data_IF_806022162385
#
_entry.id   IF_806022162385
#
_cell.length_a   1.000
_cell.length_b   1.000
_cell.length_c   1.000
_cell.angle_alpha   90.00
_cell.angle_beta   90.00
_cell.angle_gamma   90.00
#
_symmetry.space_group_name_H-M   'P 1'
#
loop_
_entity.id
_entity.type
_entity.pdbx_description
1 polymer ?
#
# COMPACT_ATOMS: atom_id res chain seq x y z
N UNK A 1 63.57 1.73 46.77
CA UNK A 1 64.82 2.03 46.51
C UNK A 1 65.56 1.56 45.34
N UNK A 2 65.91 2.65 44.85
CA UNK A 2 67.10 2.87 43.50
C UNK A 2 68.17 2.24 43.45
N UNK A 3 68.37 1.67 42.02
CA UNK A 3 69.92 1.65 41.68
C UNK A 3 70.12 0.41 41.05
N UNK A 4 70.48 0.32 39.77
CA UNK A 4 71.77 0.39 38.67
C UNK A 4 72.70 -0.72 38.98
N UNK A 5 73.17 -1.17 37.80
CA UNK A 5 73.02 -1.36 36.46
C UNK A 5 74.40 -2.43 35.62
N UNK A 6 73.84 -2.25 34.66
CA UNK A 6 74.70 -2.87 33.37
C UNK A 6 76.29 -2.65 33.88
N UNK A 7 76.80 -3.23 33.07
CA UNK A 7 76.84 -3.43 31.18
C UNK A 7 77.58 -4.36 30.89
N UNK A 8 77.67 -4.09 29.53
CA UNK A 8 78.94 -5.12 28.33
C UNK A 8 79.18 -6.45 28.39
N UNK A 9 79.43 -7.22 27.20
CA UNK A 9 79.54 -6.78 25.82
C UNK A 9 79.60 -7.42 24.97
N UNK A 10 78.93 -8.38 23.80
CA UNK A 10 79.35 -8.79 22.72
C UNK A 10 80.82 -9.06 22.19
N UNK A 11 80.15 -10.27 22.03
CA UNK A 11 81.14 -11.08 20.71
C UNK A 11 81.50 -12.56 20.51
N UNK A 12 81.20 -13.49 20.11
CA UNK A 12 81.71 -14.24 19.22
C UNK A 12 80.81 -15.53 18.46
N UNK A 13 80.76 -15.27 16.97
CA UNK A 13 80.75 -16.76 16.46
C UNK A 13 79.45 -17.97 15.93
N UNK A 14 79.11 -17.71 14.58
CA UNK A 14 79.06 -18.52 13.52
C UNK A 14 78.76 -19.83 14.23
N UNK A 15 77.32 -20.44 13.37
CA UNK A 15 77.46 -22.08 12.80
C UNK A 15 76.41 -22.79 14.01
N UNK A 16 75.81 -23.03 12.99
CA UNK A 16 74.33 -24.35 12.25
C UNK A 16 74.59 -25.01 13.58
N UNK A 17 72.84 -25.18 14.46
CA UNK A 17 72.29 -26.68 14.50
C UNK A 17 71.42 -26.47 14.50
N UNK A 18 70.11 -26.82 13.70
CA UNK A 18 68.45 -27.36 13.61
C UNK A 18 68.18 -28.58 14.58
N UNK A 19 67.28 -28.55 15.57
CA UNK A 19 65.81 -28.66 14.79
C UNK A 19 64.58 -28.52 16.18
N UNK A 20 63.42 -28.06 15.26
CA UNK A 20 61.62 -28.32 16.05
C UNK A 20 61.35 -28.29 17.48
N UNK A 21 60.44 -27.38 16.65
CA UNK A 21 59.54 -27.14 17.48
C UNK A 21 58.82 -26.64 19.13
N UNK A 22 58.31 -25.93 19.68
CA UNK A 22 57.14 -25.68 20.80
C UNK A 22 56.55 -24.31 20.08
N UNK A 23 55.28 -24.22 19.80
CA UNK A 23 54.20 -23.17 18.81
C UNK A 23 53.57 -23.04 20.07
N UNK A 24 53.23 -21.78 20.44
CA UNK A 24 52.28 -20.83 20.78
C UNK A 24 52.73 -19.52 20.93
N UNK A 25 51.56 -18.45 21.31
CA UNK A 25 49.70 -18.81 21.07
C UNK A 25 49.56 -17.57 20.05
N UNK A 26 48.11 -18.02 19.82
CA UNK A 26 47.27 -17.11 18.32
C UNK A 26 47.30 -15.77 18.77
N UNK A 27 47.22 -14.60 18.09
CA UNK A 27 46.28 -13.25 18.17
C UNK A 27 45.60 -13.91 16.56
N UNK A 28 44.09 -14.53 17.23
CA UNK A 28 43.01 -14.35 16.19
C UNK A 28 42.35 -13.02 16.27
N UNK A 29 42.72 -12.48 15.16
CA UNK A 29 42.06 -11.33 14.60
C UNK A 29 40.62 -11.48 14.37
N UNK A 30 39.80 -11.56 15.95
CA UNK A 30 37.98 -11.32 15.60
C UNK A 30 37.96 -10.02 15.12
N UNK A 31 37.53 -9.82 13.33
CA UNK A 31 36.43 -9.06 13.73
C UNK A 31 35.79 -8.99 12.42
N UNK A 32 34.38 -9.76 12.46
CA UNK A 32 33.43 -9.28 11.81
C UNK A 32 33.22 -9.38 10.10
N UNK A 33 32.37 -10.94 10.20
CA UNK A 33 31.53 -11.18 9.33
C UNK A 33 30.70 -10.02 9.58
N UNK A 34 30.35 -9.56 8.13
CA UNK A 34 28.84 -8.41 8.29
C UNK A 34 27.80 -9.53 8.37
N UNK A 35 26.69 -9.49 9.37
CA UNK A 35 25.57 -10.30 9.42
C UNK A 35 24.70 -9.81 7.88
N UNK A 36 25.33 -10.58 6.67
CA UNK A 36 24.65 -10.85 5.73
C UNK A 36 22.70 -10.55 5.88
N UNK A 37 21.83 -10.23 5.46
CA UNK A 37 20.67 -10.29 5.77
C UNK A 37 20.00 -11.81 6.01
N UNK A 38 19.40 -12.62 6.38
CA UNK A 38 18.90 -14.01 6.70
C UNK A 38 17.67 -14.21 5.89
N UNK A 39 16.91 -13.04 5.68
CA UNK A 39 15.76 -13.15 4.57
C UNK A 39 15.41 -11.60 4.25
N UNK A 40 15.89 -11.84 2.54
CA UNK A 40 15.83 -10.92 1.51
C UNK A 40 16.84 -11.93 0.55
N UNK A 41 16.67 -12.07 -0.57
CA UNK A 41 15.74 -11.62 -1.82
C UNK A 41 14.35 -12.48 -2.38
N UNK A 42 14.53 -13.48 -1.88
CA UNK A 42 12.86 -14.74 -2.13
C UNK A 42 11.73 -13.76 -1.30
N UNK A 43 11.83 -12.93 -0.45
CA UNK A 43 10.45 -12.21 -0.41
C UNK A 43 9.98 -11.26 -1.34
N UNK A 44 10.91 -10.69 -1.79
CA UNK A 44 11.17 -9.74 -2.75
C UNK A 44 10.82 -10.10 -4.25
N UNK A 45 11.48 -11.21 -4.20
CA UNK A 45 10.73 -12.21 -5.87
C UNK A 45 9.25 -12.71 -5.40
N UNK A 46 9.08 -12.94 -4.65
CA UNK A 46 7.57 -13.00 -4.42
C UNK A 46 6.54 -12.08 -4.54
N UNK A 47 6.82 -11.30 -3.82
CA UNK A 47 5.95 -9.43 -3.65
C UNK A 47 5.80 -9.70 -5.44
N UNK A 48 6.74 -8.87 -6.13
CA UNK A 48 6.90 -8.87 -7.18
C UNK A 48 6.16 -10.00 -8.51
N UNK A 49 6.24 -11.27 -7.77
CA UNK A 49 5.25 -11.75 -8.57
C UNK A 49 3.97 -11.93 -8.22
N UNK A 50 3.54 -11.53 -7.00
CA UNK A 50 2.09 -11.03 -6.83
C UNK A 50 1.49 -10.11 -7.73
N UNK A 51 2.44 -8.95 -7.22
CA UNK A 51 2.72 -7.88 -7.82
C UNK A 51 2.18 -8.02 -9.78
N UNK A 52 2.89 -8.93 -10.33
CA UNK A 52 3.08 -8.96 -11.31
C UNK A 52 1.35 -9.53 -12.02
N UNK A 53 1.33 -11.19 -10.95
CA UNK A 53 -0.02 -11.64 -11.14
C UNK A 53 -1.52 -10.71 -10.74
N UNK A 54 -1.48 -9.65 -9.80
CA UNK A 54 -2.52 -8.97 -9.41
C UNK A 54 -2.60 -7.86 -10.86
N UNK A 55 -1.85 -7.97 -11.03
CA UNK A 55 -1.98 -6.43 -12.65
C UNK A 55 -1.94 -7.26 -13.94
N UNK A 56 -1.69 -8.93 -13.97
CA UNK A 56 -2.37 -9.57 -15.13
C UNK A 56 -3.93 -9.73 -14.81
N UNK A 57 -4.64 -10.00 -13.72
CA UNK A 57 -6.00 -9.74 -13.39
C UNK A 57 -6.70 -8.39 -13.42
N UNK A 58 -5.89 -7.33 -13.45
CA UNK A 58 -6.53 -6.11 -14.11
C UNK A 58 -6.38 -6.02 -15.64
N UNK A 59 -5.50 -6.36 -16.56
CA UNK A 59 -5.46 -6.15 -17.63
C UNK A 59 -6.52 -7.35 -18.33
N UNK A 60 -6.66 -8.16 -17.73
CA UNK A 60 -7.74 -9.28 -17.98
C UNK A 60 -9.27 -8.66 -17.92
N UNK A 61 -9.25 -8.05 -16.49
CA UNK A 61 -10.65 -7.71 -16.99
C UNK A 61 -10.87 -6.65 -17.84
N UNK A 62 -9.62 -5.83 -17.79
CA UNK A 62 -10.01 -4.37 -18.82
C UNK A 62 -9.91 -4.66 -20.33
N UNK A 63 -9.73 -6.00 -20.59
CA UNK A 63 -9.47 -6.10 -22.04
C UNK A 63 -10.50 -7.78 -22.37
N UNK A 64 -11.40 -8.24 -21.46
CA UNK A 64 -11.86 -9.35 -21.43
C UNK A 64 -13.14 -9.38 -20.60
N UNK A 65 -13.61 -8.41 -19.26
CA UNK A 65 -14.45 -8.31 -19.11
C UNK A 65 -14.56 -9.48 -17.81
N UNK A 66 -15.41 -9.18 -16.77
CA UNK A 66 -15.43 -10.35 -15.37
C UNK A 66 -15.76 -11.98 -16.19
N UNK A 67 -16.55 -12.24 -17.31
CA UNK A 67 -16.70 -13.45 -18.03
C UNK A 67 -15.33 -13.66 -18.41
N UNK A 68 -14.28 -12.93 -19.39
CA UNK A 68 -13.00 -13.69 -19.42
C UNK A 68 -12.10 -13.73 -18.76
N UNK A 69 -12.52 -13.36 -17.31
CA UNK A 69 -11.26 -13.91 -15.89
C UNK A 69 -11.26 -15.20 -15.85
N UNK A 70 -9.90 -15.84 -16.37
CA UNK A 70 -10.03 -16.97 -15.72
C UNK A 70 -8.48 -17.13 -15.49
N UNK A 71 -8.18 -18.49 -14.39
CA UNK A 71 -6.88 -18.63 -14.32
C UNK A 71 -5.92 -19.07 -15.46
N UNK A 72 -6.44 -19.15 -16.12
CA UNK A 72 -5.56 -19.77 -17.72
C UNK A 72 -5.30 -18.27 -18.42
N UNK A 73 -5.82 -18.03 -18.00
CA UNK A 73 -5.93 -16.41 -19.10
C UNK A 73 -4.94 -15.50 -18.52
N UNK A 74 -5.24 -15.58 -16.88
CA UNK A 74 -4.35 -15.04 -16.18
C UNK A 74 -2.83 -15.35 -16.35
N UNK A 75 -2.52 -16.29 -15.60
CA UNK A 75 -0.99 -16.97 -16.10
C UNK A 75 -0.69 -16.85 -17.13
N UNK A 76 -0.86 -16.95 -18.24
CA UNK A 76 -0.38 -16.54 -19.76
C UNK A 76 -0.26 -14.85 -19.82
N UNK A 77 -1.27 -14.04 -19.73
CA UNK A 77 -0.67 -12.77 -19.56
C UNK A 77 0.14 -12.35 -18.28
N UNK A 78 0.13 -12.71 -17.62
CA UNK A 78 1.03 -12.92 -16.19
C UNK A 78 3.08 -13.55 -16.86
N UNK A 79 2.46 -14.15 -18.27
CA UNK A 79 3.72 -14.69 -18.46
C UNK A 79 4.34 -16.25 -17.74
N UNK A 80 3.01 -16.52 -16.97
CA UNK A 80 3.35 -18.10 -15.73
C UNK A 80 2.90 -19.21 -16.33
N UNK A 81 3.29 -20.12 -15.69
CA UNK A 81 2.43 -21.26 -16.11
C UNK A 81 0.91 -21.17 -14.91
N UNK A 82 0.27 -21.99 -15.03
CA UNK A 82 -0.69 -22.43 -14.46
C UNK A 82 -0.72 -22.90 -13.09
N UNK A 83 0.57 -23.82 -13.01
CA UNK A 83 1.02 -24.53 -11.65
C UNK A 83 1.68 -23.64 -11.11
N UNK A 84 2.21 -22.83 -11.59
CA UNK A 84 3.10 -21.65 -10.66
C UNK A 84 2.34 -20.28 -10.14
N UNK A 85 1.07 -20.12 -10.81
CA UNK A 85 -0.55 -19.11 -10.33
C UNK A 85 -0.90 -19.58 -8.79
N UNK A 86 -0.97 -21.21 -9.45
CA UNK A 86 -1.67 -21.94 -8.78
C UNK A 86 -0.93 -22.10 -7.00
N UNK A 87 0.66 -21.96 -7.00
CA UNK A 87 1.63 -21.67 -6.31
C UNK A 87 1.34 -20.51 -4.98
N UNK A 88 1.34 -19.46 -5.74
CA UNK A 88 0.69 -18.18 -5.24
C UNK A 88 -0.90 -17.82 -4.60
N UNK A 89 -2.02 -18.40 -5.72
CA UNK A 89 -3.41 -18.10 -5.43
C UNK A 89 -3.64 -19.56 -5.61
N UNK A 90 -4.31 -20.28 -4.26
CA UNK A 90 -5.32 -21.41 -4.57
C UNK A 90 -6.19 -21.51 -5.46
N UNK A 91 -7.15 -19.99 -5.42
CA UNK A 91 -7.97 -20.34 -6.22
C UNK A 91 -8.54 -18.45 -6.67
N UNK A 92 -9.53 -18.75 -7.68
CA UNK A 92 -9.82 -17.69 -8.66
C UNK A 92 -9.99 -16.27 -7.68
N UNK A 93 -10.97 -16.61 -6.31
CA UNK A 93 -11.68 -15.76 -5.24
C UNK A 93 -10.22 -15.07 -4.73
N UNK A 94 -9.12 -15.96 -4.19
CA UNK A 94 -7.72 -15.52 -3.84
C UNK A 94 -7.34 -13.82 -4.98
N UNK A 95 -7.09 -14.49 -6.13
CA UNK A 95 -6.90 -13.32 -7.31
C UNK A 95 -7.64 -12.13 -6.99
N UNK A 96 -8.95 -12.12 -7.00
CA UNK A 96 -10.05 -11.46 -7.09
C UNK A 96 -9.87 -10.62 -5.18
N UNK A 97 -9.48 -11.26 -4.50
CA UNK A 97 -9.28 -10.60 -3.15
C UNK A 97 -7.93 -9.80 -3.46
N UNK A 98 -6.97 -10.13 -3.44
CA UNK A 98 -5.28 -9.12 -3.85
C UNK A 98 -5.71 -8.37 -5.38
N UNK A 99 -6.44 -8.56 -5.85
CA UNK A 99 -7.17 -7.54 -6.74
C UNK A 99 -7.99 -5.73 -5.86
N UNK A 100 -8.84 -6.69 -5.33
CA UNK A 100 -9.16 -5.60 -4.39
C UNK A 100 -8.63 -5.23 -3.34
N UNK A 101 -7.95 -5.87 -2.59
CA UNK A 101 -7.08 -4.85 -1.72
C UNK A 101 -6.29 -4.17 -2.34
N UNK A 102 -5.75 -4.33 -3.72
CA UNK A 102 -4.85 -3.51 -4.38
C UNK A 102 -5.30 -2.04 -4.51
N UNK A 103 -6.65 -2.16 -5.64
CA UNK A 103 -7.50 -1.03 -5.61
C UNK A 103 -7.70 0.09 -4.27
N UNK A 104 -8.42 -0.89 -3.92
CA UNK A 104 -8.65 0.23 -2.27
C UNK A 104 -7.68 0.92 -1.38
N UNK A 105 -6.50 0.10 -1.71
CA UNK A 105 -5.12 0.63 -0.69
C UNK A 105 -4.90 1.93 -1.95
N UNK A 106 -5.04 1.84 -2.98
CA UNK A 106 -4.65 3.15 -3.97
C UNK A 106 -5.46 4.13 -3.73
N UNK A 107 -6.95 3.67 -3.65
CA UNK A 107 -7.90 4.70 -3.14
C UNK A 107 -7.48 5.46 -1.91
N UNK A 108 -7.46 4.50 -0.93
CA UNK A 108 -7.06 4.75 0.54
C UNK A 108 -5.91 6.05 0.58
N UNK A 109 -4.77 5.72 -0.42
CA UNK A 109 -3.38 6.81 -0.76
C UNK A 109 -3.85 7.79 -1.26
N UNK A 110 -4.64 8.09 -2.38
CA UNK A 110 -5.44 9.24 -2.76
C UNK A 110 -6.11 10.19 -1.98
N UNK A 111 -6.93 9.27 -1.06
CA UNK A 111 -7.56 10.48 -0.30
C UNK A 111 -6.93 10.88 0.74
N UNK A 112 -5.99 9.91 1.16
CA UNK A 112 -4.78 10.36 2.31
C UNK A 112 -3.91 11.82 1.81
N UNK A 113 -3.82 11.50 0.25
CA UNK A 113 -2.87 12.62 -0.29
C UNK A 113 -3.83 13.68 -0.45
N UNK A 114 -5.22 13.57 -0.36
CA UNK A 114 -5.79 14.83 -0.80
C UNK A 114 -6.15 15.34 0.43
N UNK A 115 -6.58 14.72 1.54
CA UNK A 115 -6.45 15.68 2.61
C UNK A 115 -4.58 15.99 3.10
N UNK A 116 -3.79 15.64 2.82
CA UNK A 116 -2.52 16.47 3.46
C UNK A 116 -2.14 17.64 2.91
N UNK A 117 -2.72 17.54 1.51
CA UNK A 117 -2.52 18.92 0.60
C UNK A 117 -3.75 19.79 0.97
N UNK A 118 -4.66 19.30 1.79
CA UNK A 118 -6.21 19.89 2.09
C UNK A 118 -5.78 20.77 3.52
N UNK A 119 -4.80 20.11 3.95
CA UNK A 119 -4.21 20.85 5.50
C UNK A 119 -4.60 21.51 5.99
N UNK A 120 -4.56 22.89 5.24
CA UNK A 120 -4.47 24.25 5.73
C UNK A 120 -6.21 25.25 4.51
N UNK A 121 -6.50 24.50 3.90
CA UNK A 121 -7.69 25.14 2.96
C UNK A 121 -8.80 24.63 3.89
N UNK A 122 -9.98 25.49 2.84
CA UNK A 122 -11.43 25.82 3.75
C UNK A 122 -11.33 24.16 3.53
N UNK A 123 -12.33 23.71 4.38
CA UNK A 123 -13.11 22.17 3.99
C UNK A 123 -13.84 21.73 3.04
N UNK A 124 -14.76 22.88 2.64
CA UNK A 124 -15.32 22.92 1.38
C UNK A 124 -14.32 22.51 0.06
N UNK A 125 -13.14 23.17 0.18
CA UNK A 125 -12.28 23.07 -1.09
C UNK A 125 -11.64 21.97 -0.81
N UNK A 126 -11.64 20.87 0.70
CA UNK A 126 -10.82 20.10 1.09
C UNK A 126 -11.74 18.92 0.15
N UNK A 127 -12.86 19.26 0.58
CA UNK A 127 -14.20 18.43 0.42
C UNK A 127 -14.45 17.92 -1.52
N UNK A 128 -13.91 19.02 -2.33
CA UNK A 128 -14.05 19.22 -3.16
C UNK A 128 -13.12 18.57 -4.35
N UNK A 129 -12.03 18.65 -3.12
CA UNK A 129 -10.60 18.53 -3.98
C UNK A 129 -10.59 16.67 -3.88
N UNK A 130 -11.11 16.04 -3.01
CA UNK A 130 -11.17 14.77 -2.31
C UNK A 130 -12.24 14.44 -3.04
N UNK A 131 -13.37 14.55 -3.82
CA UNK A 131 -14.78 14.15 -4.28
C UNK A 131 -13.95 14.41 -5.48
N UNK A 132 -13.73 15.46 -6.32
CA UNK A 132 -12.90 15.28 -8.01
C UNK A 132 -11.76 14.18 -8.08
N UNK A 133 -10.87 14.03 -6.89
CA UNK A 133 -9.95 13.11 -7.13
C UNK A 133 -10.63 11.51 -6.89
N UNK A 134 -11.13 11.14 -6.11
CA UNK A 134 -12.04 10.17 -5.62
C UNK A 134 -12.74 10.17 -7.34
N UNK A 135 -13.54 10.44 -8.07
CA UNK A 135 -14.57 10.11 -9.25
C UNK A 135 -13.08 10.36 -10.10
N UNK A 136 -12.76 11.15 -10.16
CA UNK A 136 -11.13 11.03 -11.37
C UNK A 136 -10.95 9.34 -11.37
N UNK A 137 -10.07 8.54 -9.89
CA UNK A 137 -9.99 7.94 -10.16
C UNK A 137 -10.59 6.26 -10.42
N UNK A 138 -12.13 6.69 -9.55
CA UNK A 138 -13.15 5.67 -10.42
C UNK A 138 -13.09 5.49 -12.07
N UNK A 139 -13.19 6.49 -12.36
CA UNK A 139 -13.27 6.72 -13.87
C UNK A 139 -12.24 6.13 -14.60
N UNK A 140 -10.69 5.99 -14.21
CA UNK A 140 -9.54 5.54 -15.02
C UNK A 140 -9.63 4.37 -14.81
N UNK A 141 -10.44 3.63 -13.82
CA UNK A 141 -10.52 1.75 -13.46
C UNK A 141 -11.80 1.18 -13.57
N UNK A 142 -12.30 2.11 -14.28
CA UNK A 142 -14.09 1.72 -14.17
C UNK A 142 -14.51 0.08 -14.15
N UNK A 143 -13.65 -0.27 -15.44
CA UNK A 143 -14.02 -2.05 -15.66
C UNK A 143 -13.79 -2.56 -14.12
N UNK A 144 -12.72 -2.25 -13.35
CA UNK A 144 -12.50 -2.81 -12.39
C UNK A 144 -13.26 -2.67 -11.06
N UNK A 145 -13.59 -1.52 -11.08
CA UNK A 145 -14.89 -1.13 -10.21
C UNK A 145 -16.04 -1.59 -10.55
N UNK A 146 -16.71 -1.37 -11.27
CA UNK A 146 -17.63 -1.94 -11.55
C UNK A 146 -18.32 -3.01 -11.16
N UNK A 147 -16.86 -3.92 -11.65
CA UNK A 147 -17.03 -5.24 -10.92
C UNK A 147 -16.79 -5.87 -9.86
N UNK A 148 -16.13 -4.84 -8.87
CA UNK A 148 -16.29 -5.10 -7.91
C UNK A 148 -16.94 -4.73 -6.95
N UNK A 149 -18.04 -3.63 -7.64
CA UNK A 149 -19.61 -3.56 -6.94
C UNK A 149 -20.35 -4.49 -7.05
N UNK A 150 -20.42 -5.65 -8.59
CA UNK A 150 -21.27 -6.66 -8.39
C UNK A 150 -20.49 -7.33 -7.22
N UNK A 151 -19.43 -7.55 -6.84
CA UNK A 151 -18.52 -8.64 -6.03
C UNK A 151 -19.49 -8.14 -4.50
N UNK A 152 -19.90 -6.69 -4.18
CA UNK A 152 -19.93 -6.03 -3.25
C UNK A 152 -21.80 -7.34 -2.47
N UNK A 153 -22.41 -7.83 -3.62
CA UNK A 153 -23.67 -8.63 -3.47
C UNK A 153 -23.34 -10.43 -2.53
N UNK A 154 -22.22 -10.50 -2.98
CA UNK A 154 -21.57 -11.53 -2.32
C UNK A 154 -21.35 -11.82 -0.84
N UNK A 155 -21.82 -12.55 -0.26
CA UNK A 155 -22.05 -12.24 1.28
C UNK A 155 -20.42 -12.40 1.53
N UNK A 156 -19.36 -13.08 0.84
CA UNK A 156 -17.58 -13.26 1.14
C UNK A 156 -16.74 -12.12 1.02
N UNK A 157 -17.43 -11.30 0.70
CA UNK A 157 -17.02 -9.66 0.21
C UNK A 157 -17.68 -8.60 1.19
N UNK A 158 -18.59 -8.96 1.71
CA UNK A 158 -19.02 -7.96 2.77
C UNK A 158 -18.72 -7.07 3.82
N UNK A 159 -18.12 -8.42 4.58
CA UNK A 159 -17.22 -7.53 5.70
C UNK A 159 -16.12 -6.77 5.30
N UNK A 160 -15.42 -7.23 4.05
CA UNK A 160 -14.17 -6.57 3.66
C UNK A 160 -14.87 -5.43 3.07
N UNK A 161 -15.58 -5.21 2.66
CA UNK A 161 -16.47 -3.69 1.78
C UNK A 161 -16.27 -2.83 3.48
N UNK A 162 -17.00 -3.63 4.26
CA UNK A 162 -17.66 -2.27 5.77
C UNK A 162 -16.32 -2.13 6.21
N UNK A 163 -15.15 -3.10 6.25
CA UNK A 163 -13.63 -2.63 6.57
C UNK A 163 -13.01 -0.99 6.21
N UNK A 164 -13.28 -1.28 4.97
CA UNK A 164 -12.70 -0.31 3.96
C UNK A 164 -13.38 1.50 4.06
N UNK A 165 -14.66 0.71 4.21
CA UNK A 165 -15.67 2.02 4.43
C UNK A 165 -15.28 3.16 5.98
N UNK A 166 -14.75 1.94 6.63
CA UNK A 166 -15.07 2.29 8.32
C UNK A 166 -13.45 2.81 8.00
N UNK A 167 -12.16 2.38 7.46
CA UNK A 167 -11.03 3.10 6.98
C UNK A 167 -10.97 4.30 6.46
N UNK A 168 -11.93 4.64 5.76
CA UNK A 168 -12.34 5.85 5.06
C UNK A 168 -12.51 6.96 5.62
N UNK A 169 -13.98 6.53 6.67
CA UNK A 169 -14.36 7.41 7.77
C UNK A 169 -13.23 7.23 8.74
N UNK A 170 -12.57 6.36 9.46
CA UNK A 170 -11.69 6.56 10.37
C UNK A 170 -10.40 7.73 9.66
N UNK A 171 -9.70 7.98 8.71
CA UNK A 171 -8.92 8.69 8.42
C UNK A 171 -9.39 10.05 8.34
N UNK A 172 -10.97 10.68 7.57
CA UNK A 172 -11.58 11.49 7.86
C UNK A 172 -12.01 11.56 8.61
N UNK A 173 -12.47 11.12 10.19
CA UNK A 173 -12.72 11.92 11.01
C UNK A 173 -11.23 12.43 12.02
N UNK A 174 -9.84 11.49 12.00
CA UNK A 174 -8.90 12.24 12.62
C UNK A 174 -8.55 13.31 11.74
N UNK A 175 -9.00 13.54 10.45
CA UNK A 175 -8.59 14.89 9.94
C UNK A 175 -9.23 15.67 10.64
N UNK A 176 -10.66 15.85 10.77
CA UNK A 176 -11.41 16.55 10.95
C UNK A 176 -11.57 16.35 12.84
N UNK A 177 -10.98 16.08 13.86
CA UNK A 177 -10.43 16.33 14.70
C UNK A 177 -9.21 17.16 15.10
N UNK A 178 -8.07 17.17 13.68
CA UNK A 178 -7.41 18.34 13.86
C UNK A 178 -7.83 19.68 13.46
N UNK A 179 -8.97 19.53 13.43
CA UNK A 179 -9.58 21.28 12.91
C UNK A 179 -10.30 21.90 13.41
N UNK A 180 -9.94 22.93 13.64
CA UNK A 180 -10.26 24.04 14.78
C UNK A 180 -12.04 25.19 14.20
N UNK A 181 -12.05 24.58 12.73
CA UNK A 181 -13.04 25.51 12.01
C UNK A 181 -14.01 24.57 11.46
N UNK A 182 -14.79 23.21 12.63
CA UNK A 182 -14.89 22.47 12.18
C UNK A 182 -16.40 21.72 13.46
N UNK A 183 -17.52 22.60 13.94
CA UNK A 183 -18.39 22.51 14.70
C UNK A 183 -19.17 21.41 15.00
N UNK A 184 -19.14 20.57 14.30
CA UNK A 184 -20.61 18.97 14.24
C UNK A 184 -20.37 18.80 15.39
N UNK A 185 -21.12 18.39 15.89
CA UNK A 185 -21.95 17.81 17.20
C UNK A 185 -21.05 15.97 17.50
N UNK A 186 -20.64 15.89 16.65
CA UNK A 186 -20.46 14.01 15.98
C UNK A 186 -19.83 14.12 14.12
N UNK A 187 -18.73 14.59 14.28
CA UNK A 187 -17.25 14.45 13.47
C UNK A 187 -16.93 13.02 13.09
N UNK A 188 -17.66 11.51 13.37
CA UNK A 188 -17.43 10.62 12.62
C UNK A 188 -18.68 10.08 12.05
N UNK A 189 -19.96 11.08 12.67
CA UNK A 189 -21.00 10.83 11.55
C UNK A 189 -21.06 11.63 10.02
N UNK A 190 -20.92 12.69 10.55
CA UNK A 190 -20.28 13.53 9.36
C UNK A 190 -19.24 13.06 8.25
N UNK A 191 -17.79 12.56 9.30
CA UNK A 191 -17.24 11.52 8.07
C UNK A 191 -17.32 10.68 7.04
N UNK A 192 -18.89 9.60 8.05
CA UNK A 192 -19.47 8.54 7.30
C UNK A 192 -20.61 9.24 6.52
N UNK A 193 -21.69 10.30 6.40
CA UNK A 193 -22.15 10.48 5.63
C UNK A 193 -21.11 11.45 4.19
N UNK A 194 -20.27 11.79 4.70
CA UNK A 194 -19.59 12.09 3.24
C UNK A 194 -18.85 10.91 2.63
N UNK A 195 -18.40 9.91 3.06
CA UNK A 195 -18.19 8.74 2.51
C UNK A 195 -18.89 8.09 1.91
N UNK A 196 -19.62 8.51 2.35
CA UNK A 196 -20.77 6.82 1.95
C UNK A 196 -22.07 8.09 0.59
N UNK A 197 -21.45 9.52 0.89
CA UNK A 197 -21.81 10.53 -0.57
C UNK A 197 -21.08 10.45 -1.57
N UNK A 198 -19.73 10.18 -1.24
CA UNK A 198 -19.09 10.19 -2.68
C UNK A 198 -18.62 8.57 -2.81
N UNK A 199 -19.33 7.45 -2.30
CA UNK A 199 -19.63 5.78 -2.88
C UNK A 199 -20.66 6.38 -3.68
N UNK A 200 -21.55 6.92 -3.22
CA UNK A 200 -22.64 6.95 -3.95
C UNK A 200 -22.91 7.49 -5.52
N UNK A 201 -22.32 8.72 -5.11
CA UNK A 201 -22.30 9.28 -6.26
C UNK A 201 -21.40 8.51 -7.45
N UNK A 202 -19.66 8.16 -6.70
CA UNK A 202 -19.59 7.47 -7.97
C UNK A 202 -20.08 6.17 -8.58
N UNK A 203 -20.43 5.55 -7.13
CA UNK A 203 -21.44 4.23 -7.64
C UNK A 203 -22.23 4.38 -8.97
N UNK A 204 -22.79 5.71 -8.69
CA UNK A 204 -24.52 5.88 -9.67
C UNK A 204 -24.11 6.43 -11.05
N UNK A 205 -22.68 6.93 -11.01
CA UNK A 205 -22.19 7.36 -12.10
C UNK A 205 -21.72 6.17 -12.90
N UNK A 206 -20.95 4.93 -12.20
CA UNK A 206 -20.63 3.91 -12.68
C UNK A 206 -21.47 3.04 -13.68
N UNK A 207 -22.57 3.11 -12.84
CA UNK A 207 -23.58 2.56 -13.33
C UNK A 207 -24.58 3.05 -14.66
N UNK A 208 -23.93 4.33 -14.84
CA UNK A 208 -24.38 4.79 -16.12
C UNK A 208 -23.46 5.27 -17.07
N UNK A 209 -22.97 4.54 -18.10
CA UNK A 209 -21.83 4.68 -18.48
C UNK A 209 -21.93 5.26 -19.84
N UNK A 210 -21.25 6.46 -19.86
CA UNK A 210 -21.92 7.68 -21.20
C UNK A 210 -22.95 8.55 -21.23
N UNK A 211 -23.84 8.22 -20.22
CA UNK A 211 -25.72 9.09 -19.75
C UNK A 211 -24.83 10.54 -19.05
N UNK A 212 -23.97 10.30 -18.20
CA UNK A 212 -23.85 11.18 -17.12
C UNK A 212 -22.43 11.81 -17.23
N UNK A 213 -22.10 13.28 -17.52
CA UNK A 213 -20.96 14.12 -16.74
C UNK A 213 -20.65 13.72 -15.73
N UNK A 214 -19.48 13.07 -15.96
CA UNK A 214 -18.92 12.63 -14.19
C UNK A 214 -18.39 13.96 -13.87
N UNK A 215 -17.92 15.12 -14.67
CA UNK A 215 -16.88 16.07 -13.92
C UNK A 215 -18.10 16.77 -13.61
N UNK A 216 -19.37 17.46 -14.39
CA UNK A 216 -20.65 17.73 -13.92
C UNK A 216 -21.01 17.20 -12.63
N UNK A 217 -20.78 15.77 -12.47
CA UNK A 217 -21.13 15.59 -11.16
C UNK A 217 -20.09 15.58 -9.91
N UNK A 218 -18.93 15.13 -10.24
CA UNK A 218 -17.72 15.22 -9.24
C UNK A 218 -18.24 16.55 -8.89
N UNK A 219 -18.38 17.80 -9.53
CA UNK A 219 -18.11 19.40 -9.56
C UNK A 219 -19.66 19.56 -8.22
N UNK A 220 -20.54 18.94 -8.93
CA UNK A 220 -21.89 18.89 -7.77
C UNK A 220 -21.96 18.56 -6.74
N UNK A 221 -21.46 17.34 -6.40
CA UNK A 221 -20.60 16.41 -5.29
C UNK A 221 -20.14 16.94 -4.36
N UNK A 222 -18.92 17.82 -4.97
CA UNK A 222 -17.79 18.06 -4.38
C UNK A 222 -18.75 19.71 -3.21
N UNK A 223 -19.96 20.42 -3.85
CA UNK A 223 -20.33 21.89 -3.71
C UNK A 223 -21.36 21.14 -2.56
N UNK A 224 -22.33 20.16 -2.65
CA UNK A 224 -23.21 19.29 -1.84
C UNK A 224 -22.13 19.25 -0.57
N UNK A 225 -20.99 18.34 -0.50
CA UNK A 225 -20.29 17.96 0.49
C UNK A 225 -19.55 19.45 1.47
N UNK A 226 -19.31 20.12 0.40
CA UNK A 226 -18.49 21.34 0.73
C UNK A 226 -19.91 21.96 2.21
N UNK A 227 -21.03 21.89 0.79
CA UNK A 227 -21.76 22.89 2.14
C UNK A 227 -22.21 22.18 3.85
N UNK A 228 -22.23 20.74 3.46
CA UNK A 228 -22.34 20.12 5.01
C UNK A 228 -21.42 20.56 5.51
N UNK A 229 -19.88 20.97 5.16
CA UNK A 229 -19.43 21.74 6.20
C UNK A 229 -19.15 23.25 6.53
N UNK A 230 -20.19 23.66 5.95
CA UNK A 230 -20.23 25.26 5.97
C UNK A 230 -21.08 25.68 6.92
N UNK A 231 -22.13 24.73 7.47
CA UNK A 231 -23.23 24.92 8.31
C UNK A 231 -23.34 24.50 9.69
N UNK A 232 -23.25 25.06 10.52
CA UNK A 232 -23.78 24.86 12.13
C UNK A 232 -23.38 25.97 12.60
N UNK A 233 -23.32 27.58 12.64
CA UNK A 233 -22.34 28.36 13.32
C UNK A 233 -24.37 28.70 13.90
N UNK A 234 -23.97 28.01 15.21
CA UNK A 234 -25.15 28.60 16.36
C UNK A 234 -24.66 30.13 17.32
#
# INVERSE_FOLDING_TARGET
MCRRGSPRSSSRLLYHHAPMTVRSPRRRSRSTSEPVPRKQPQQQRAAETVHAIVTAVERVLHSHGASGLTTNRIAEVAGMSVGTLYQYFPNKQALVGALQERVLAQLLDAFRAGLAAGATDPLPAVAARIAVSMVTLYQSQLPVHHWLIELRSEAQYQERFRRIVDQFVDELTAFLETRTDVTFTDKRAAAFATVTAVEGIANGVAARPGQIDVAAVAAEGARMIGGLYQGRER
#
